data_IF_864189324505
#
_entry.id   IF_864189324505
#
_cell.length_a   1.000
_cell.length_b   1.000
_cell.length_c   1.000
_cell.angle_alpha   90.00
_cell.angle_beta   90.00
_cell.angle_gamma   90.00
#
_symmetry.space_group_name_H-M   'P 1'
#
loop_
_entity.id
_entity.type
_entity.pdbx_description
1 polymer ?
#
# COMPACT_ATOMS: atom_id res chain seq x y z
N UNK A 1 -29.61 -0.50 -18.32
CA UNK A 1 -28.81 -1.29 -17.23
C UNK A 1 -29.89 -1.51 -16.21
N UNK A 2 -30.90 -2.53 -15.92
CA UNK A 2 -31.63 -2.37 -14.86
C UNK A 2 -31.13 -2.33 -13.17
N UNK A 3 -31.90 -2.05 -12.75
CA UNK A 3 -31.46 -1.10 -11.14
C UNK A 3 -31.44 -2.45 -10.35
N UNK A 4 -31.31 -3.77 -10.72
CA UNK A 4 -31.21 -4.76 -10.08
C UNK A 4 -29.78 -5.31 -10.49
N UNK A 5 -29.08 -4.68 -11.86
CA UNK A 5 -27.58 -5.03 -11.75
C UNK A 5 -26.70 -3.78 -10.97
N UNK A 6 -27.56 -2.86 -11.06
CA UNK A 6 -26.88 -1.55 -10.37
C UNK A 6 -26.69 -1.96 -9.19
N UNK A 7 -27.46 -2.18 -8.21
CA UNK A 7 -27.74 -2.73 -6.90
C UNK A 7 -26.70 -3.70 -6.31
N UNK A 8 -26.71 -4.97 -7.28
CA UNK A 8 -25.27 -5.58 -7.28
C UNK A 8 -24.18 -5.06 -7.07
N UNK A 9 -23.99 -4.50 -7.75
CA UNK A 9 -22.64 -3.79 -8.02
C UNK A 9 -22.63 -3.00 -6.71
N UNK A 10 -22.88 -2.27 -6.14
CA UNK A 10 -23.19 -1.22 -5.09
C UNK A 10 -23.17 -2.40 -3.80
N UNK A 11 -23.68 -3.12 -3.95
CA UNK A 11 -23.42 -4.57 -2.56
C UNK A 11 -21.95 -4.74 -2.90
N UNK A 12 -21.68 -5.19 -4.18
CA UNK A 12 -19.86 -6.04 -3.99
C UNK A 12 -18.60 -5.33 -3.90
N UNK A 13 -18.82 -3.57 -3.81
CA UNK A 13 -18.60 -2.36 -3.53
C UNK A 13 -18.31 -2.55 -1.89
N UNK A 14 -19.31 -3.03 -1.42
CA UNK A 14 -19.23 -3.23 0.28
C UNK A 14 -17.70 -3.88 0.70
N UNK A 15 -16.98 -2.63 1.59
CA UNK A 15 -15.65 -2.91 1.80
C UNK A 15 -16.06 -3.84 2.73
N UNK A 16 -15.65 -5.51 2.58
CA UNK A 16 -15.48 -6.63 3.20
C UNK A 16 -14.05 -6.95 4.33
N UNK A 17 -14.86 -8.19 5.46
CA UNK A 17 -13.48 -7.94 6.49
C UNK A 17 -12.16 -9.13 5.73
N UNK A 18 -12.75 -10.51 4.77
CA UNK A 18 -12.10 -10.97 4.15
C UNK A 18 -11.07 -10.04 2.99
N UNK A 19 -11.50 -8.98 2.27
CA UNK A 19 -10.51 -8.39 1.56
C UNK A 19 -9.64 -7.95 2.59
N UNK A 20 -10.95 -7.11 3.71
CA UNK A 20 -9.40 -6.04 4.29
C UNK A 20 -8.18 -7.73 4.87
N UNK A 21 -8.63 -8.63 5.52
CA UNK A 21 -7.40 -9.31 5.57
C UNK A 21 -6.09 -9.90 4.60
N UNK A 22 -7.04 -10.09 3.60
CA UNK A 22 -6.01 -9.85 2.34
C UNK A 22 -5.37 -9.33 2.00
N UNK A 23 -5.61 -7.89 2.14
CA UNK A 23 -4.75 -6.51 1.95
C UNK A 23 -3.90 -6.74 3.00
N UNK A 24 -4.31 -6.31 4.03
CA UNK A 24 -3.73 -6.38 5.34
C UNK A 24 -2.35 -7.64 5.45
N UNK A 25 -2.41 -8.67 5.07
CA UNK A 25 -1.56 -9.79 4.81
C UNK A 25 -0.44 -9.53 4.00
N UNK A 26 -0.94 -8.96 2.75
CA UNK A 26 -0.40 -8.73 1.86
C UNK A 26 1.00 -7.31 1.72
N UNK A 27 -0.11 -6.38 2.46
CA UNK A 27 0.99 -5.44 2.95
C UNK A 27 1.74 -5.78 4.40
N UNK A 28 1.43 -6.48 5.09
CA UNK A 28 2.62 -6.80 5.92
C UNK A 28 3.37 -7.48 5.46
N UNK A 29 3.15 -8.51 4.46
CA UNK A 29 4.37 -9.63 3.63
C UNK A 29 4.78 -8.47 2.80
N UNK A 30 4.82 -7.09 1.96
CA UNK A 30 5.66 -6.48 1.68
C UNK A 30 6.60 -5.95 2.36
N UNK A 31 6.31 -5.17 3.93
CA UNK A 31 6.54 -4.70 4.50
C UNK A 31 7.61 -5.41 5.51
N UNK A 32 7.55 -6.99 5.87
CA UNK A 32 8.76 -7.94 6.31
C UNK A 32 9.52 -8.14 5.45
N UNK A 33 8.86 -8.58 3.72
CA UNK A 33 9.89 -9.16 2.93
C UNK A 33 11.22 -7.85 2.68
N UNK A 34 10.67 -6.53 2.74
CA UNK A 34 11.14 -5.54 2.12
C UNK A 34 12.25 -5.54 3.36
N UNK A 35 11.60 -5.31 4.27
CA UNK A 35 12.95 -4.95 5.57
C UNK A 35 13.88 -6.23 5.63
N UNK A 36 13.29 -7.76 5.82
CA UNK A 36 14.01 -8.31 5.99
C UNK A 36 14.78 -9.69 5.69
N UNK A 37 14.22 -9.37 3.84
CA UNK A 37 14.95 -10.37 3.10
C UNK A 37 16.64 -9.63 2.55
N UNK A 38 17.24 -10.19 2.53
CA UNK A 38 18.63 -10.05 2.06
C UNK A 38 18.46 -9.05 0.53
N UNK A 39 18.97 -8.18 0.34
CA UNK A 39 19.24 -7.26 -1.11
C UNK A 39 20.24 -6.51 -0.84
N UNK A 40 20.58 -6.08 -2.00
CA UNK A 40 21.85 -5.14 -2.29
C UNK A 40 21.20 -3.80 -1.85
N UNK A 41 22.00 -2.81 -0.63
CA UNK A 41 21.56 -1.53 -0.49
C UNK A 41 22.59 -0.81 -1.56
N UNK A 42 21.17 0.02 -2.62
CA UNK A 42 22.00 0.95 -3.30
C UNK A 42 21.30 2.64 -2.75
N UNK A 43 22.78 3.08 -3.23
CA UNK A 43 22.51 4.89 -2.64
C UNK A 43 21.38 5.67 -3.87
N UNK A 44 20.42 5.88 -2.81
CA UNK A 44 19.85 7.10 -3.43
C UNK A 44 20.08 8.49 -3.80
N UNK A 45 19.00 9.03 -4.41
CA UNK A 45 18.74 10.50 -4.47
C UNK A 45 19.92 11.62 -3.33
N UNK A 46 20.60 12.39 -3.55
CA UNK A 46 21.46 13.17 -2.35
C UNK A 46 19.78 14.22 -1.82
N UNK A 47 19.83 14.39 -0.73
CA UNK A 47 18.99 15.39 -0.10
C UNK A 47 19.61 16.79 0.17
N UNK A 48 18.20 17.63 0.10
CA UNK A 48 18.90 18.87 0.65
C UNK A 48 20.34 19.45 1.74
N UNK A 49 20.09 18.05 2.76
CA UNK A 49 20.96 17.82 3.72
C UNK A 49 22.39 17.57 3.58
N UNK A 50 23.27 17.14 2.01
CA UNK A 50 23.60 16.41 1.94
C UNK A 50 23.57 14.48 2.30
N UNK A 51 22.46 13.99 2.87
CA UNK A 51 22.22 13.06 3.44
C UNK A 51 22.16 12.18 2.19
N UNK A 52 21.99 10.79 2.45
CA UNK A 52 21.86 9.89 1.10
C UNK A 52 21.00 8.75 1.72
N UNK A 53 19.77 9.16 0.81
CA UNK A 53 18.86 7.61 1.28
C UNK A 53 19.42 6.47 0.44
N UNK A 54 19.28 5.16 1.06
CA UNK A 54 19.95 3.97 1.16
C UNK A 54 18.84 2.77 0.89
N UNK A 55 18.66 2.11 -0.24
CA UNK A 55 17.01 1.51 -0.32
C UNK A 55 18.06 -0.18 -0.67
N UNK A 56 16.84 -0.42 0.11
CA UNK A 56 17.76 -2.28 -0.07
C UNK A 56 16.61 -2.74 -1.08
N UNK A 57 17.21 -3.02 -2.15
CA UNK A 57 16.75 -3.81 -3.21
C UNK A 57 16.40 -5.30 -2.97
N UNK A 58 15.55 -6.05 -2.58
CA UNK A 58 15.18 -7.20 -2.54
C UNK A 58 13.86 -7.57 -3.50
N UNK A 59 13.71 -6.88 -4.66
CA UNK A 59 12.34 -7.01 -5.40
C UNK A 59 12.24 -8.53 -5.95
N UNK A 60 13.39 -8.97 -6.53
CA UNK A 60 12.87 -10.46 -7.41
C UNK A 60 13.11 -11.42 -6.21
N UNK A 61 13.88 -11.38 -5.09
CA UNK A 61 13.31 -12.73 -4.05
C UNK A 61 12.20 -12.52 -3.37
N UNK A 62 11.55 -11.18 -3.15
CA UNK A 62 10.56 -11.00 -2.35
C UNK A 62 9.28 -11.73 -2.94
N UNK A 63 9.74 -11.03 -4.86
CA UNK A 63 8.13 -11.75 -5.36
C UNK A 63 8.62 -13.39 -6.15
N UNK A 64 9.71 -13.81 -5.82
CA UNK A 64 9.94 -15.48 -5.81
C UNK A 64 9.10 -15.78 -4.52
N UNK A 65 9.50 -15.58 -3.45
CA UNK A 65 8.98 -15.83 -2.30
C UNK A 65 7.33 -15.61 -2.13
N UNK A 66 6.63 -14.78 -2.85
CA UNK A 66 5.47 -14.03 -2.74
C UNK A 66 4.82 -15.09 -3.73
N UNK A 67 5.12 -16.01 -4.79
CA UNK A 67 5.00 -17.06 -5.75
C UNK A 67 4.61 -18.00 -4.89
N UNK A 68 6.04 -18.09 -4.17
CA UNK A 68 6.49 -19.80 -3.57
C UNK A 68 5.28 -19.74 -2.08
N UNK A 69 5.02 -18.69 -1.71
CA UNK A 69 3.71 -19.06 -0.48
C UNK A 69 2.80 -18.86 -0.94
N UNK A 70 2.18 -18.28 -1.64
CA UNK A 70 1.21 -18.55 -2.80
C UNK A 70 1.01 -19.84 -3.35
N UNK A 71 1.68 -20.47 -4.04
CA UNK A 71 1.60 -21.49 -4.37
C UNK A 71 0.97 -22.68 -3.46
N UNK A 72 2.43 -22.52 -2.02
CA UNK A 72 1.78 -22.88 -0.78
C UNK A 72 0.60 -23.66 -0.52
N UNK A 73 0.18 -21.88 -0.70
CA UNK A 73 -1.29 -21.77 0.37
C UNK A 73 -2.15 -22.02 -0.65
N UNK A 74 -2.39 -22.44 -2.11
CA UNK A 74 -3.28 -22.88 -3.11
C UNK A 74 -2.90 -24.13 -2.97
N UNK A 75 -1.88 -25.10 -2.89
CA UNK A 75 -2.07 -26.58 -2.33
C UNK A 75 -2.23 -27.39 -1.04
N UNK A 76 -1.89 -26.43 -0.29
CA UNK A 76 -2.15 -26.66 1.28
C UNK A 76 -3.97 -26.56 1.21
N UNK A 77 -4.37 -26.16 0.66
CA UNK A 77 -5.95 -25.54 0.37
C UNK A 77 -6.43 -24.45 1.13
N UNK A 78 -5.65 -23.83 1.74
CA UNK A 78 -5.87 -22.45 2.79
C UNK A 78 -6.46 -21.31 1.83
N UNK A 79 -6.35 -21.11 0.10
CA UNK A 79 -6.53 -20.23 -0.34
C UNK A 79 -7.11 -20.55 -2.02
N UNK A 80 -7.82 -19.82 -2.24
CA UNK A 80 -8.28 -20.08 -4.04
C UNK A 80 -6.96 -19.31 -4.93
N UNK A 81 -7.13 -20.32 -6.05
CA UNK A 81 -5.67 -19.72 -7.02
C UNK A 81 -6.79 -18.03 -7.33
N UNK A 82 -8.07 -18.39 -7.53
CA UNK A 82 -9.11 -17.45 -8.45
C UNK A 82 -9.16 -16.04 -7.17
N UNK A 83 -8.81 -16.07 -5.83
CA UNK A 83 -8.92 -15.11 -4.21
C UNK A 83 -8.96 -13.32 -5.02
N UNK A 84 -8.17 -13.36 -5.79
CA UNK A 84 -8.30 -11.87 -6.39
C UNK A 84 -9.19 -11.84 -6.98
N UNK A 85 -9.62 -12.15 -8.03
CA UNK A 85 -10.56 -12.57 -8.99
C UNK A 85 -12.08 -12.24 -8.74
N UNK A 86 -12.41 -13.56 -7.30
CA UNK A 86 -13.52 -13.47 -6.83
C UNK A 86 -14.30 -12.17 -6.12
N UNK A 87 -13.01 -11.63 -5.43
CA UNK A 87 -13.29 -10.50 -4.51
C UNK A 87 -12.92 -9.53 -4.96
N UNK A 88 -12.70 -9.40 -6.53
CA UNK A 88 -12.34 -8.14 -7.06
C UNK A 88 -12.78 -6.56 -6.98
N UNK A 89 -14.26 -6.32 -6.58
CA UNK A 89 -14.39 -5.63 -6.28
C UNK A 89 -14.87 -4.95 -4.95
N UNK A 90 -14.62 -6.11 -3.95
CA UNK A 90 -14.53 -6.09 -2.27
C UNK A 90 -13.37 -5.52 -2.26
N UNK A 91 -12.44 -6.02 -2.58
CA UNK A 91 -10.91 -5.50 -2.97
C UNK A 91 -10.37 -3.72 -2.96
N UNK A 92 -10.74 -3.69 -4.50
CA UNK A 92 -10.74 -2.17 -4.50
C UNK A 92 -11.64 -1.28 -3.84
N UNK A 93 -12.44 -1.66 -3.48
CA UNK A 93 -13.45 -0.89 -2.26
C UNK A 93 -12.52 -0.91 -0.94
N UNK A 94 -12.15 -2.09 -0.09
CA UNK A 94 -11.15 -1.84 0.33
C UNK A 94 -9.91 -0.97 0.30
N UNK A 95 -9.08 -1.37 -0.61
CA UNK A 95 -8.38 -0.83 -1.26
C UNK A 95 -7.97 0.74 -1.44
N UNK A 96 -8.99 1.16 -1.57
CA UNK A 96 -9.54 2.71 -1.65
C UNK A 96 -9.72 3.20 -0.50
N UNK A 97 -10.99 2.65 0.53
CA UNK A 97 -11.09 3.40 1.42
C UNK A 97 -9.92 3.32 2.11
N UNK A 98 -8.47 2.29 2.50
CA UNK A 98 -7.36 2.43 2.73
C UNK A 98 -6.78 3.32 2.95
N UNK A 99 -6.55 3.49 1.03
CA UNK A 99 -5.62 4.50 0.59
C UNK A 99 -5.81 6.22 1.28
N UNK A 100 -7.41 6.15 1.20
CA UNK A 100 -7.95 7.39 1.81
C UNK A 100 -7.81 8.02 3.48
N UNK A 101 -7.52 6.73 4.07
CA UNK A 101 -7.35 7.00 5.59
C UNK A 101 -5.83 7.31 5.68
N UNK A 102 -5.00 6.24 4.94
CA UNK A 102 -3.36 6.43 4.75
C UNK A 102 -2.96 7.98 3.94
N UNK A 103 -3.60 8.42 3.47
CA UNK A 103 -3.27 9.65 3.33
C UNK A 103 -3.75 10.96 4.28
N UNK A 104 -4.66 10.75 4.89
CA UNK A 104 -5.21 11.66 5.48
C UNK A 104 -4.26 11.62 7.04
N UNK A 105 -3.59 10.04 7.05
CA UNK A 105 -2.40 9.89 8.13
C UNK A 105 -1.73 10.40 8.09
N UNK A 106 -1.11 9.85 6.55
CA UNK A 106 0.20 10.88 6.27
C UNK A 106 0.04 12.24 6.56
N UNK A 107 -0.87 12.32 6.24
CA UNK A 107 -1.08 14.33 6.06
C UNK A 107 -0.98 14.79 7.11
N UNK A 108 -1.81 14.21 8.35
CA UNK A 108 -1.49 14.58 9.85
C UNK A 108 0.38 14.19 10.57
N UNK A 109 0.30 13.31 9.79
CA UNK A 109 1.92 13.23 10.50
C UNK A 109 2.52 14.01 10.07
N UNK A 110 2.77 14.24 8.64
CA UNK A 110 3.77 15.51 7.96
C UNK A 110 3.66 16.49 8.84
N UNK A 111 2.02 16.94 9.36
CA UNK A 111 1.90 18.50 9.62
C UNK A 111 2.60 18.40 10.96
N UNK A 112 2.85 17.39 11.92
CA UNK A 112 3.72 17.11 13.42
C UNK A 112 4.71 17.11 13.71
N UNK A 113 5.48 16.64 12.38
CA UNK A 113 6.92 16.24 12.05
C UNK A 113 7.49 17.49 12.19
N UNK A 114 7.84 17.67 13.44
CA UNK A 114 9.47 18.82 13.47
C UNK A 114 10.57 18.56 12.59
N UNK A 115 10.39 17.25 12.47
CA UNK A 115 11.66 17.15 11.69
C UNK A 115 11.28 17.29 9.80
N UNK A 116 12.09 18.82 9.88
CA UNK A 116 12.28 19.02 7.98
C UNK A 116 12.88 17.65 7.15
N UNK A 117 12.38 16.50 7.35
CA UNK A 117 13.22 15.50 6.46
C UNK A 117 13.07 16.20 5.10
N UNK A 118 14.70 16.03 4.81
CA UNK A 118 15.11 17.04 3.55
C UNK A 118 14.76 16.43 2.65
N UNK A 119 14.27 15.23 2.10
CA UNK A 119 13.68 14.39 0.90
C UNK A 119 12.31 15.14 0.31
N UNK A 120 11.85 15.87 1.34
CA UNK A 120 11.06 16.80 0.87
C UNK A 120 10.91 18.41 1.73
N UNK A 121 11.11 19.07 0.45
CA UNK A 121 10.94 20.06 1.11
C UNK A 121 9.50 20.77 1.06
N UNK A 122 9.41 21.25 2.51
CA UNK A 122 7.55 21.58 2.64
C UNK A 122 7.44 22.56 1.79
N UNK A 123 6.46 21.90 0.65
CA UNK A 123 5.26 22.37 -0.08
C UNK A 123 4.45 22.79 0.37
N UNK A 124 4.30 23.42 2.12
CA UNK A 124 3.27 23.94 2.22
C UNK A 124 2.31 24.91 1.59
N UNK A 125 1.67 25.26 0.50
CA UNK A 125 0.90 26.20 -0.34
C UNK A 125 0.04 26.88 0.51
N UNK A 126 -0.35 26.50 1.39
CA UNK A 126 -1.18 26.53 2.93
C UNK A 126 -2.85 26.23 1.61
N UNK A 127 -3.14 25.91 1.03
CA UNK A 127 -4.53 25.60 0.33
C UNK A 127 -4.42 23.89 0.86
N UNK A 128 -5.43 23.42 1.56
CA UNK A 128 -5.70 22.10 2.47
C UNK A 128 -5.67 21.05 1.62
N UNK A 129 -6.05 21.73 0.20
CA UNK A 129 -6.63 20.42 -1.05
C UNK A 129 -5.22 19.98 -1.66
N UNK A 130 -4.32 21.20 -1.90
CA UNK A 130 -2.81 20.36 -2.26
C UNK A 130 -1.97 19.79 -1.42
N UNK A 131 -2.02 20.56 -0.24
CA UNK A 131 -1.13 19.62 0.92
C UNK A 131 -1.75 18.16 1.21
N UNK A 132 -2.70 18.35 1.17
CA UNK A 132 -3.28 17.00 1.33
C UNK A 132 -3.16 16.07 0.41
N UNK A 133 -3.26 16.32 -0.88
CA UNK A 133 -2.97 15.62 -1.70
C UNK A 133 -1.39 15.20 -2.42
N UNK A 134 -0.70 16.00 -2.14
CA UNK A 134 0.76 15.78 -2.05
C UNK A 134 1.02 15.13 -0.78
N UNK A 135 0.36 15.18 0.13
CA UNK A 135 1.07 15.21 1.44
C UNK A 135 2.20 15.85 2.32
N UNK A 136 2.30 17.27 2.32
CA UNK A 136 2.81 18.25 2.48
C UNK A 136 3.69 17.04 3.96
N UNK A 137 4.94 17.76 3.61
CA UNK A 137 5.66 17.55 5.14
C UNK A 137 7.01 18.40 4.57
#
# INVERSE_FOLDING_TARGET
MDAAAAAGVLAALAPSWSAAVVLASYLAYLAAAGALLPGKLVAGAVLPDSSRLHYRCNGLLSLLLLLGLSALGVYTGWMTPTVVADRGLELLSTTFTFSVIVSFLLYYTGLRSRHQSSSLKPHATGSFIEDWYLSAA
#
